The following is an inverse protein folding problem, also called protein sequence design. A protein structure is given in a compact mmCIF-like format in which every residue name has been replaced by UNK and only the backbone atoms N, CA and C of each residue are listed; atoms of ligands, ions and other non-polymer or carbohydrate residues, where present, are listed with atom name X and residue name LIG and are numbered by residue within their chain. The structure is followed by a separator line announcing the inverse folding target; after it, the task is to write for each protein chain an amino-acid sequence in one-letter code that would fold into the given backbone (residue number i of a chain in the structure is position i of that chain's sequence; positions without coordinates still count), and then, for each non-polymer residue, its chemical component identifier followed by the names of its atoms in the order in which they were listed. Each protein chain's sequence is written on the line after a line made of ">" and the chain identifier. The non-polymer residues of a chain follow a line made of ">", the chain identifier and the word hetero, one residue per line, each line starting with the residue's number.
data_IF_215368284677
#
_entry.id   IF_215368284677
#
_cell.length_a   1.000
_cell.length_b   1.000
_cell.length_c   1.000
_cell.angle_alpha   90.00
_cell.angle_beta   90.00
_cell.angle_gamma   90.00
#
_symmetry.space_group_name_H-M   'P 1'
#
loop_
_entity.id
_entity.type
_entity.pdbx_description
1 polymer ?
#
# COMPACT_ATOMS: atom_id res chain seq x y z
N UNK A 1 -9.54 15.71 -2.06
CA UNK A 1 -8.64 16.11 -2.93
C UNK A 1 -7.75 16.98 -2.64
N UNK A 2 -6.79 16.25 -2.60
CA UNK A 2 -5.55 16.29 -2.61
C UNK A 2 -4.86 17.09 -3.92
N UNK A 3 -4.97 18.44 -4.07
CA UNK A 3 -4.13 19.19 -4.78
C UNK A 3 -2.52 19.13 -4.58
N UNK A 4 -1.83 18.20 -4.20
CA UNK A 4 -0.38 18.77 -3.60
C UNK A 4 0.28 18.76 -5.27
N UNK A 5 -0.34 19.94 -5.96
CA UNK A 5 0.83 20.51 -6.86
C UNK A 5 2.10 20.69 -6.91
N UNK A 6 2.43 20.85 -5.74
CA UNK A 6 3.82 21.16 -5.38
C UNK A 6 5.49 20.64 -5.60
N UNK A 7 4.80 19.54 -6.05
CA UNK A 7 5.86 17.92 -5.98
C UNK A 7 5.62 17.75 -7.68
N UNK A 8 5.00 18.24 -8.39
CA UNK A 8 5.47 18.13 -9.72
C UNK A 8 6.30 18.33 -10.47
N UNK A 9 7.20 17.45 -11.01
CA UNK A 9 8.76 17.74 -11.85
C UNK A 9 8.59 17.52 -13.12
N UNK A 10 8.92 18.49 -14.16
CA UNK A 10 9.63 17.47 -15.53
C UNK A 10 10.40 16.12 -15.45
N UNK A 11 10.36 15.84 -16.58
CA UNK A 11 11.30 14.51 -17.09
C UNK A 11 12.56 15.19 -16.84
N UNK A 12 12.51 16.19 -17.83
CA UNK A 12 13.63 16.84 -18.28
C UNK A 12 14.07 17.38 -17.04
N UNK A 13 13.81 17.99 -15.87
CA UNK A 13 14.84 18.38 -15.17
C UNK A 13 15.42 17.34 -13.79
N UNK A 14 13.93 16.77 -13.65
CA UNK A 14 14.52 15.06 -12.83
C UNK A 14 15.87 14.54 -13.61
N UNK A 15 15.79 14.46 -14.76
CA UNK A 15 17.31 14.04 -15.75
C UNK A 15 18.47 15.15 -15.66
N UNK A 16 18.04 16.07 -15.53
CA UNK A 16 19.29 16.95 -15.53
C UNK A 16 19.58 17.50 -13.84
N UNK A 17 18.52 17.10 -12.61
CA UNK A 17 18.93 17.69 -11.88
C UNK A 17 18.86 16.75 -10.69
N UNK A 18 18.83 15.40 -11.08
CA UNK A 18 18.46 14.36 -9.53
C UNK A 18 18.51 14.43 -8.48
N UNK A 19 20.09 14.67 -8.12
CA UNK A 19 20.67 14.82 -6.94
C UNK A 19 19.43 16.19 -6.23
N UNK A 20 19.58 16.93 -6.54
CA UNK A 20 18.43 17.96 -6.34
C UNK A 20 17.07 17.53 -5.77
N UNK A 21 16.71 16.95 -7.15
CA UNK A 21 15.57 16.36 -6.82
C UNK A 21 14.99 15.31 -5.80
N UNK A 22 16.47 14.43 -5.70
CA UNK A 22 16.07 13.84 -4.23
C UNK A 22 16.13 14.33 -3.09
N UNK A 23 16.99 15.44 -2.89
CA UNK A 23 16.52 16.28 -1.52
C UNK A 23 15.75 16.98 -1.42
N UNK A 24 15.00 17.31 -2.25
CA UNK A 24 13.48 18.25 -2.35
C UNK A 24 12.48 16.69 -2.02
N UNK A 25 12.68 15.79 -2.31
CA UNK A 25 12.14 14.40 -2.10
C UNK A 25 12.15 14.30 -0.33
N UNK A 26 13.38 13.85 0.74
CA UNK A 26 13.53 13.86 1.24
C UNK A 26 13.44 15.08 2.46
N UNK A 27 12.96 16.75 1.86
CA UNK A 27 12.69 17.75 2.50
C UNK A 27 10.59 17.47 2.55
N UNK A 28 10.53 17.37 1.18
CA UNK A 28 8.80 18.11 1.27
C UNK A 28 8.00 16.59 0.81
N UNK A 29 8.86 15.04 0.33
CA UNK A 29 8.28 14.04 0.74
C UNK A 29 8.12 13.72 -1.02
N UNK A 30 7.09 12.71 -1.16
CA UNK A 30 7.33 12.18 -2.54
C UNK A 30 6.71 13.07 -4.16
N UNK A 31 7.74 12.49 -4.92
CA UNK A 31 7.91 13.39 -5.74
C UNK A 31 7.10 12.70 -7.07
N UNK A 32 6.31 13.29 -8.12
CA UNK A 32 5.24 12.83 -9.67
C UNK A 32 6.34 13.62 -10.40
N UNK A 33 6.74 12.58 -11.63
CA UNK A 33 7.47 13.08 -12.59
C UNK A 33 6.89 13.03 -14.00
N UNK A 34 6.11 14.43 -14.50
CA UNK A 34 6.08 14.47 -15.88
C UNK A 34 6.55 14.15 -17.11
N UNK A 35 6.30 13.65 -18.00
CA UNK A 35 6.36 13.27 -19.48
C UNK A 35 5.04 13.60 -20.20
N UNK A 36 5.62 14.85 -21.06
CA UNK A 36 4.49 15.60 -21.93
C UNK A 36 3.26 16.24 -21.35
N UNK A 37 3.59 17.26 -20.30
CA UNK A 37 2.94 17.60 -18.90
C UNK A 37 1.72 16.50 -18.83
N UNK A 38 1.97 14.40 -18.63
CA UNK A 38 1.48 13.52 -18.11
C UNK A 38 2.69 13.30 -16.78
N UNK A 39 1.54 12.85 -15.64
CA UNK A 39 2.19 12.34 -15.03
C UNK A 39 2.67 10.58 -15.15
N UNK A 40 3.97 9.85 -15.08
CA UNK A 40 4.18 9.05 -15.89
C UNK A 40 5.31 7.80 -14.67
N UNK A 41 6.47 8.86 -13.72
CA UNK A 41 7.09 8.12 -12.82
C UNK A 41 6.27 8.79 -11.41
N UNK A 42 7.18 8.52 -9.96
CA UNK A 42 7.23 9.03 -9.47
C UNK A 42 8.49 8.45 -7.94
N UNK A 43 9.11 9.40 -7.46
CA UNK A 43 9.96 8.80 -6.66
C UNK A 43 9.41 9.28 -5.35
N UNK A 44 9.69 7.81 -4.32
CA UNK A 44 9.15 7.71 -3.42
C UNK A 44 10.64 7.30 -1.97
N UNK A 45 10.59 7.73 -1.25
CA UNK A 45 11.34 7.36 0.06
C UNK A 45 10.80 6.15 0.66
N UNK A 46 12.54 5.04 0.20
CA UNK A 46 11.93 3.69 0.74
C UNK A 46 11.21 3.48 2.28
N UNK A 47 11.75 4.62 2.84
CA UNK A 47 11.38 4.40 4.68
C UNK A 47 9.64 5.06 4.37
N UNK A 48 9.33 5.40 3.27
CA UNK A 48 7.68 5.65 3.28
C UNK A 48 7.11 4.43 2.76
N UNK A 49 7.41 3.77 1.85
CA UNK A 49 7.26 2.31 1.49
C UNK A 49 7.24 1.29 2.48
N UNK A 50 8.28 1.29 2.99
CA UNK A 50 8.76 0.14 4.09
C UNK A 50 7.43 0.54 5.46
N UNK A 51 6.88 1.50 5.56
CA UNK A 51 5.94 1.99 6.91
C UNK A 51 4.36 1.49 6.49
N UNK A 52 4.54 2.36 5.47
CA UNK A 52 3.34 1.39 4.77
C UNK A 52 3.26 -0.36 4.56
N UNK A 53 4.00 -0.53 3.89
CA UNK A 53 4.63 -2.01 4.39
C UNK A 53 4.37 -2.84 5.97
N UNK A 54 4.55 -1.90 6.65
CA UNK A 54 4.26 -2.12 8.38
C UNK A 54 2.68 -2.02 8.41
N UNK A 55 1.96 -1.33 7.78
CA UNK A 55 0.69 -1.31 8.00
C UNK A 55 -0.18 -2.37 6.83
N UNK A 56 0.48 -1.91 5.53
CA UNK A 56 -0.66 -2.57 4.58
C UNK A 56 0.13 -4.12 3.94
N UNK A 57 1.37 -4.55 4.46
CA UNK A 57 1.99 -5.85 3.84
C UNK A 57 1.68 -6.54 5.33
N UNK A 58 0.57 -6.49 6.17
CA UNK A 58 -0.54 -7.57 7.04
C UNK A 58 -1.78 -7.78 6.07
N UNK A 59 -1.36 -7.44 4.60
CA UNK A 59 -2.50 -7.63 3.84
C UNK A 59 -1.98 -9.17 3.15
N UNK A 60 -1.58 -10.08 4.65
CA UNK A 60 -1.59 -11.58 4.11
C UNK A 60 -2.97 -12.33 3.60
N UNK A 61 -3.29 -12.54 2.39
CA UNK A 61 -4.64 -12.58 2.77
C UNK A 61 -4.93 -14.19 2.72
N UNK A 62 -4.11 -14.92 3.21
CA UNK A 62 -4.19 -16.03 4.65
C UNK A 62 -4.41 -15.72 5.90
N UNK A 63 -3.92 -14.18 6.18
CA UNK A 63 -4.18 -13.99 7.72
C UNK A 63 -5.74 -13.70 7.64
N UNK A 64 -6.23 -13.01 6.53
CA UNK A 64 -7.90 -12.77 7.09
C UNK A 64 -8.60 -13.98 6.67
N UNK A 65 -8.28 -14.62 5.72
CA UNK A 65 -8.91 -15.83 5.23
C UNK A 65 -9.24 -16.63 6.57
N UNK A 66 -7.71 -16.80 7.49
CA UNK A 66 -7.99 -17.62 8.82
C UNK A 66 -8.86 -16.72 9.60
N UNK A 67 -8.70 -15.46 9.80
CA UNK A 67 -9.96 -15.04 10.71
C UNK A 67 -10.87 -15.24 10.43
N UNK A 68 -11.19 -14.46 9.16
CA UNK A 68 -12.58 -15.07 8.42
C UNK A 68 -13.00 -16.41 9.34
N UNK A 69 -12.56 -17.28 8.79
CA UNK A 69 -12.92 -18.71 9.53
C UNK A 69 -12.87 -19.13 10.63
N UNK A 70 -11.96 -18.31 11.56
CA UNK A 70 -12.07 -18.81 12.87
C UNK A 70 -13.18 -17.65 13.27
N UNK A 71 -13.56 -16.84 13.11
CA UNK A 71 -14.52 -16.36 13.25
C UNK A 71 -16.47 -17.10 12.86
N UNK A 72 -16.20 -17.82 11.59
CA UNK A 72 -17.41 -18.63 11.03
C UNK A 72 -17.43 -19.58 12.00
N UNK A 73 -16.25 -20.18 12.35
CA UNK A 73 -16.03 -21.75 12.97
C UNK A 73 -16.78 -21.13 14.25
N UNK A 74 -16.31 -20.03 15.23
CA UNK A 74 -16.82 -20.06 16.49
C UNK A 74 -18.20 -19.28 16.62
N UNK A 75 -18.94 -18.79 15.41
CA UNK A 75 -20.00 -18.03 15.39
C UNK A 75 -21.20 -19.75 14.83
N UNK A 76 -20.68 -20.63 14.05
CA UNK A 76 -21.37 -21.65 13.64
C UNK A 76 -21.23 -22.78 14.57
N UNK A 77 -20.59 -22.78 15.89
CA UNK A 77 -19.83 -24.40 16.34
C UNK A 77 -20.79 -24.94 16.83
N UNK A 78 -21.88 -24.81 17.41
CA UNK A 78 -22.69 -25.21 17.33
C UNK A 78 -23.40 -26.11 16.27
N UNK A 79 -23.77 -25.62 15.61
CA UNK A 79 -24.45 -26.41 14.35
C UNK A 79 -23.35 -27.24 13.47
N UNK A 80 -22.18 -27.27 13.35
CA UNK A 80 -21.35 -27.46 13.10
C UNK A 80 -20.45 -28.86 14.12
N UNK A 81 -20.92 -28.52 15.33
CA UNK A 81 -21.01 -30.25 15.95
C UNK A 81 -22.36 -30.96 16.28
N UNK A 82 -23.56 -30.24 15.72
CA UNK A 82 -24.87 -31.23 15.36
C UNK A 82 -24.63 -32.23 14.12
N UNK A 83 -23.93 -31.30 12.68
CA UNK A 83 -23.51 -31.86 12.02
C UNK A 83 -22.24 -33.27 12.16
N UNK A 84 -21.52 -32.63 12.65
CA UNK A 84 -20.16 -33.69 12.71
C UNK A 84 -20.58 -35.05 13.66
N UNK A 85 -21.73 -35.16 14.44
CA UNK A 85 -22.85 -35.99 15.67
C UNK A 85 -24.08 -36.66 14.49
N UNK A 86 -24.02 -35.90 13.39
CA UNK A 86 -25.34 -36.95 12.51
C UNK A 86 -24.46 -37.77 11.09
N UNK A 87 -22.93 -37.60 11.50
CA UNK A 87 -22.39 -38.24 10.27
C UNK A 87 -22.11 -39.40 10.94
N UNK A 88 -22.29 -39.92 11.66
CA UNK A 88 -22.42 -41.38 12.58
C UNK A 88 -23.73 -42.65 12.53
#
# INVERSE_FOLDING_TARGET
>A
MITDTNNLISITEANQNFSKVTKHVDENGPVIILKNNKPKYAIIPIQMLLKESSADYNVNPHRDILEASKKLLQKNKEAYKVLANEEN
#
